data_IF_519548528814
#
_entry.id   IF_519548528814
#
_cell.length_a   1.000
_cell.length_b   1.000
_cell.length_c   1.000
_cell.angle_alpha   90.00
_cell.angle_beta   90.00
_cell.angle_gamma   90.00
#
_symmetry.space_group_name_H-M   'P 1'
#
loop_
_entity.id
_entity.type
_entity.pdbx_description
1 polymer ?
#
# COMPACT_ATOMS: atom_id res chain seq x y z
N UNK A 1 -16.06 -4.30 -16.16
CA UNK A 1 -14.48 -4.42 -15.80
C UNK A 1 -14.10 -4.21 -16.97
N UNK A 2 -13.05 -3.07 -17.06
CA UNK A 2 -12.22 -2.70 -17.77
C UNK A 2 -10.82 -4.14 -17.99
N UNK A 3 -11.01 -4.53 -19.09
CA UNK A 3 -9.42 -5.64 -18.81
C UNK A 3 -8.51 -4.90 -17.57
N UNK A 4 -7.89 -3.60 -17.70
CA UNK A 4 -6.33 -2.92 -17.97
C UNK A 4 -6.81 -2.47 -16.25
N UNK A 5 -7.72 -2.77 -15.85
CA UNK A 5 -8.03 -2.38 -14.21
C UNK A 5 -8.06 -3.57 -13.93
N UNK A 6 -8.35 -4.66 -14.14
CA UNK A 6 -8.26 -6.11 -13.69
C UNK A 6 -7.03 -6.84 -13.44
N UNK A 7 -6.12 -6.37 -14.87
CA UNK A 7 -4.71 -6.64 -14.75
C UNK A 7 -3.39 -5.75 -13.93
N UNK A 8 -3.92 -4.27 -13.72
CA UNK A 8 -3.38 -3.24 -12.25
C UNK A 8 -3.62 -4.34 -11.61
N UNK A 9 -5.15 -4.45 -10.96
CA UNK A 9 -5.20 -5.00 -10.08
C UNK A 9 -4.61 -5.83 -8.93
N UNK A 10 -4.75 -7.43 -10.12
CA UNK A 10 -3.74 -8.36 -9.74
C UNK A 10 -2.26 -8.15 -9.68
N UNK A 11 -1.88 -7.44 -10.65
CA UNK A 11 -0.26 -6.94 -10.40
C UNK A 11 -0.01 -6.67 -9.21
N UNK A 12 -0.44 -5.57 -8.97
CA UNK A 12 -0.50 -4.64 -7.38
C UNK A 12 -1.03 -5.76 -6.27
N UNK A 13 -1.84 -6.67 -6.17
CA UNK A 13 -2.65 -7.62 -5.32
C UNK A 13 -1.17 -8.56 -4.91
N UNK A 14 -0.73 -8.79 -6.04
CA UNK A 14 0.25 -9.87 -5.91
C UNK A 14 1.51 -9.26 -5.55
N UNK A 15 1.98 -7.73 -6.00
CA UNK A 15 3.07 -6.99 -5.77
C UNK A 15 2.90 -7.20 -4.15
N UNK A 16 2.06 -6.80 -3.52
CA UNK A 16 1.80 -6.57 -1.85
C UNK A 16 1.93 -7.65 -1.42
N UNK A 17 1.38 -8.77 -1.32
CA UNK A 17 1.38 -10.38 -1.19
C UNK A 17 2.88 -10.80 -0.85
N UNK A 18 3.47 -10.35 -2.14
CA UNK A 18 4.71 -10.71 -2.27
C UNK A 18 5.66 -10.52 -1.42
N UNK A 19 5.32 -8.80 -1.35
CA UNK A 19 6.40 -7.66 -0.22
C UNK A 19 5.91 -7.82 1.32
N UNK A 20 4.39 -8.37 1.25
CA UNK A 20 4.28 -8.92 2.91
C UNK A 20 4.23 -10.15 3.37
N UNK A 21 5.13 -10.97 2.16
CA UNK A 21 5.39 -12.69 2.61
C UNK A 21 6.88 -12.57 2.90
N UNK A 22 7.57 -11.84 2.09
CA UNK A 22 9.16 -11.88 2.17
C UNK A 22 9.39 -11.32 3.33
N UNK A 23 8.75 -10.02 4.01
CA UNK A 23 9.13 -9.46 5.58
C UNK A 23 9.25 -11.01 6.27
N UNK A 24 7.83 -11.84 6.23
CA UNK A 24 7.59 -12.48 7.34
C UNK A 24 8.10 -14.13 6.80
N UNK A 25 7.99 -14.49 5.85
CA UNK A 25 8.15 -16.17 5.64
C UNK A 25 9.24 -16.27 4.75
N UNK A 26 9.98 -15.81 3.46
CA UNK A 26 10.57 -16.08 2.48
C UNK A 26 11.32 -15.27 2.09
N UNK A 27 12.61 -15.49 1.87
CA UNK A 27 13.53 -14.25 1.70
C UNK A 27 13.72 -14.14 0.32
N UNK A 28 12.94 -13.69 -0.49
CA UNK A 28 12.48 -13.93 -1.85
C UNK A 28 14.06 -12.60 -2.60
N UNK A 29 14.11 -11.34 -2.00
CA UNK A 29 14.89 -10.81 -2.27
C UNK A 29 15.28 -9.68 -0.73
N UNK A 30 17.01 -9.13 -0.63
CA UNK A 30 16.89 -8.55 0.63
C UNK A 30 16.22 -7.33 0.83
N UNK A 31 15.64 -7.35 2.01
CA UNK A 31 15.24 -6.03 2.72
C UNK A 31 15.63 -4.72 2.44
N UNK A 32 15.39 -3.47 1.90
CA UNK A 32 15.78 -2.31 1.79
C UNK A 32 16.56 -1.73 3.22
N UNK A 33 17.94 -1.57 3.94
CA UNK A 33 18.60 -1.44 4.90
C UNK A 33 18.58 0.51 5.11
N UNK A 34 18.86 1.21 3.91
CA UNK A 34 18.53 2.34 3.10
C UNK A 34 20.61 2.60 3.25
N UNK A 35 20.37 3.91 2.96
CA UNK A 35 21.99 4.21 2.84
C UNK A 35 22.13 5.54 2.90
N UNK A 36 21.07 6.51 2.98
CA UNK A 36 21.27 7.91 3.90
C UNK A 36 20.64 8.13 5.31
N UNK A 37 21.77 8.63 6.18
CA UNK A 37 21.30 8.50 7.63
C UNK A 37 20.31 8.81 7.81
N UNK A 38 19.31 9.67 7.88
CA UNK A 38 17.60 9.79 7.75
C UNK A 38 17.20 8.89 7.39
N UNK A 39 17.08 8.07 6.40
CA UNK A 39 16.38 6.90 5.89
C UNK A 39 17.35 5.70 7.04
N UNK A 40 18.01 5.37 6.94
CA UNK A 40 18.36 4.44 8.42
C UNK A 40 18.05 4.21 9.61
N UNK A 41 17.73 6.06 10.19
CA UNK A 41 16.83 6.08 11.25
C UNK A 41 15.87 5.53 11.19
N UNK A 42 14.68 6.21 10.28
CA UNK A 42 12.95 6.02 10.05
C UNK A 42 13.60 4.41 10.31
N UNK A 43 14.01 3.78 9.18
CA UNK A 43 13.81 2.11 8.90
C UNK A 43 14.12 1.37 10.41
N UNK A 44 15.04 1.69 11.26
CA UNK A 44 15.39 1.43 12.41
C UNK A 44 14.58 1.80 13.38
N UNK A 45 13.87 2.72 13.78
CA UNK A 45 12.82 3.27 14.61
C UNK A 45 11.81 2.26 13.78
N UNK A 46 11.65 1.75 12.75
CA UNK A 46 10.13 1.38 12.42
C UNK A 46 10.14 -0.16 13.02
N UNK A 47 11.31 -0.75 12.38
CA UNK A 47 12.07 -2.01 12.95
C UNK A 47 11.80 -2.15 14.67
N UNK A 48 12.24 -0.76 15.27
CA UNK A 48 12.70 -1.39 16.39
C UNK A 48 10.99 -1.05 17.67
N UNK A 49 9.90 -0.28 16.69
CA UNK A 49 8.81 0.15 17.57
C UNK A 49 8.07 -1.26 17.23
N UNK A 50 8.30 -2.25 15.99
CA UNK A 50 7.02 -2.80 15.69
C UNK A 50 6.47 -2.17 14.55
N UNK A 51 6.41 -0.91 14.06
CA UNK A 51 5.68 -0.07 13.49
C UNK A 51 5.85 -1.09 12.07
N UNK A 52 7.19 -1.41 11.45
CA UNK A 52 7.26 -2.13 10.58
C UNK A 52 6.66 -3.42 10.41
N UNK A 53 6.12 -4.00 11.35
CA UNK A 53 5.81 -5.68 11.21
C UNK A 53 3.95 -5.34 10.61
N UNK A 54 3.73 -4.58 11.36
CA UNK A 54 2.42 -3.93 11.35
C UNK A 54 1.94 -3.17 9.99
N UNK A 55 2.90 -2.58 9.43
CA UNK A 55 2.46 -2.29 7.97
C UNK A 55 2.80 -3.68 7.21
N UNK A 56 3.51 -4.40 7.34
CA UNK A 56 3.51 -5.29 6.30
C UNK A 56 2.65 -6.66 6.47
N UNK A 57 2.25 -6.59 7.93
CA UNK A 57 0.81 -7.23 8.33
C UNK A 57 -0.38 -7.09 7.24
N UNK A 58 -0.30 -5.65 7.53
CA UNK A 58 -1.64 -4.59 6.26
C UNK A 58 -0.95 -4.97 5.05
N UNK A 59 0.08 -4.91 4.64
CA UNK A 59 0.49 -5.11 3.20
C UNK A 59 -0.04 -6.47 2.96
N UNK A 60 0.11 -7.63 3.43
CA UNK A 60 0.06 -9.14 3.19
C UNK A 60 -1.38 -9.66 3.37
N UNK A 61 -2.25 -8.45 4.10
CA UNK A 61 -3.56 -8.73 4.56
C UNK A 61 -4.83 -8.52 3.19
N UNK A 62 -4.19 -7.19 3.04
CA UNK A 62 -4.77 -6.09 1.67
C UNK A 62 -4.40 -6.47 0.62
N UNK A 63 -3.52 -7.28 0.17
CA UNK A 63 -2.78 -7.97 -0.76
C UNK A 63 -3.73 -9.31 -1.21
N UNK A 64 -3.80 -9.66 0.00
CA UNK A 64 -4.82 -11.27 -0.29
C UNK A 64 -6.39 -10.76 -0.95
N UNK A 65 -6.74 -9.67 0.19
CA UNK A 65 -8.11 -9.00 -0.61
C UNK A 65 -7.96 -8.36 -2.14
N UNK A 66 -7.04 -7.83 -2.23
CA UNK A 66 -6.85 -6.84 -3.65
C UNK A 66 -6.74 -8.09 -4.81
N UNK A 67 -6.14 -9.25 -4.86
CA UNK A 67 -5.75 -10.21 -5.54
C UNK A 67 -7.14 -11.08 -5.97
N UNK A 68 -7.98 -11.70 -4.33
CA UNK A 68 -8.88 -12.25 -4.64
C UNK A 68 -10.06 -11.49 -4.96
N UNK A 69 -10.11 -10.63 -5.12
CA UNK A 69 -11.41 -9.65 -5.33
C UNK A 69 -12.37 -9.37 -4.48
N UNK A 70 -11.80 -9.63 -3.34
CA UNK A 70 -12.77 -9.33 -1.89
C UNK A 70 -12.19 -7.94 -1.30
N UNK A 71 -13.42 -7.29 -0.98
CA UNK A 71 -13.31 -5.75 0.19
C UNK A 71 -12.24 -5.10 -0.73
N UNK A 72 -11.85 -5.07 -2.05
CA UNK A 72 -10.83 -4.31 -2.93
C UNK A 72 -10.65 -2.86 -2.85
N UNK A 73 -11.95 -1.97 -2.70
CA UNK A 73 -12.02 -0.40 -1.99
C UNK A 73 -11.23 -0.53 -0.84
N UNK A 74 -11.78 -1.08 0.42
CA UNK A 74 -11.42 -1.33 1.63
C UNK A 74 -9.76 -1.23 1.58
N UNK A 75 -9.74 -2.70 1.05
CA UNK A 75 -7.32 -2.87 1.28
C UNK A 75 -7.39 -1.94 0.48
N UNK A 76 -7.27 -0.87 -0.76
CA UNK A 76 -6.43 0.01 -1.28
C UNK A 76 -6.41 1.61 -0.60
N UNK A 77 -7.92 1.67 0.03
CA UNK A 77 -7.66 2.78 0.83
C UNK A 77 -6.54 2.21 2.37
N UNK A 78 -6.77 1.38 2.88
CA UNK A 78 -5.60 1.16 3.98
C UNK A 78 -4.38 0.85 3.70
N UNK A 79 -3.92 0.20 2.61
CA UNK A 79 -2.50 0.21 1.88
C UNK A 79 -2.17 2.03 1.53
N UNK A 80 -3.12 2.06 1.02
CA UNK A 80 -2.42 4.04 0.67
C UNK A 80 -1.43 4.35 1.28
N UNK A 81 -1.96 4.81 2.20
CA UNK A 81 -0.89 4.96 3.80
C UNK A 81 0.78 4.62 3.96
N UNK A 82 0.14 3.64 3.46
CA UNK A 82 1.95 2.68 3.48
C UNK A 82 2.51 2.75 2.55
N UNK A 83 1.88 2.90 1.01
CA UNK A 83 2.41 2.84 -0.12
C UNK A 83 2.95 4.27 -0.09
N UNK A 84 2.46 5.49 0.44
CA UNK A 84 3.17 6.83 0.43
C UNK A 84 4.35 6.89 1.84
N UNK A 85 3.97 6.22 2.95
CA UNK A 85 5.37 6.28 3.37
C UNK A 85 6.37 5.88 2.75
N UNK A 86 6.27 4.38 2.28
CA UNK A 86 7.19 4.07 1.19
C UNK A 86 7.54 4.81 0.47
N UNK A 87 6.70 5.73 -0.56
CA UNK A 87 7.53 6.50 -1.50
C UNK A 87 8.32 7.34 -0.81
N UNK A 88 7.69 8.20 0.45
CA UNK A 88 8.64 9.10 0.91
C UNK A 88 9.98 8.86 1.48
N UNK A 89 10.00 7.11 2.01
CA UNK A 89 10.96 6.89 2.46
C UNK A 89 12.18 7.11 1.34
N UNK A 90 11.66 5.89 -0.10
CA UNK A 90 12.42 5.88 -1.05
C UNK A 90 13.11 7.34 -1.80
N UNK A 91 11.89 8.30 -1.86
CA UNK A 91 12.56 9.55 -2.98
C UNK A 91 12.82 10.53 -2.22
N UNK A 92 12.41 10.95 -0.85
CA UNK A 92 13.22 11.65 0.10
C UNK A 92 14.09 11.67 0.59
N UNK A 93 14.73 10.00 1.56
CA UNK A 93 15.17 10.27 2.20
C UNK A 93 16.90 9.03 1.78
N UNK A 94 15.98 8.22 1.26
CA UNK A 94 17.08 7.25 0.46
C UNK A 94 17.47 8.32 -0.88
N UNK A 95 16.81 8.76 -1.21
CA UNK A 95 17.26 9.10 -3.02
C UNK A 95 17.32 8.28 -4.05
N UNK A 96 17.21 7.33 -3.65
CA UNK A 96 16.92 6.19 -4.92
C UNK A 96 16.44 5.94 -6.14
N UNK A 97 17.43 6.25 -7.10
CA UNK A 97 16.10 6.43 -8.36
C UNK A 97 15.45 5.15 -8.86
N UNK A 98 16.10 4.20 -8.25
CA UNK A 98 15.67 2.91 -8.53
C UNK A 98 14.14 2.68 -7.70
N UNK A 99 14.33 2.75 -6.59
CA UNK A 99 13.55 2.31 -5.11
C UNK A 99 12.52 3.66 -5.35
N UNK A 100 12.77 4.87 -6.11
CA UNK A 100 12.11 5.90 -6.12
C UNK A 100 10.85 5.78 -7.37
N UNK A 101 11.55 5.01 -8.40
CA UNK A 101 10.59 4.54 -9.32
C UNK A 101 9.61 3.79 -9.08
N UNK A 102 10.00 2.59 -8.33
CA UNK A 102 8.90 1.45 -7.80
C UNK A 102 7.90 1.96 -7.04
N UNK A 103 8.75 2.99 -5.83
CA UNK A 103 7.76 3.29 -5.14
C UNK A 103 6.38 4.60 -5.45
N UNK A 104 6.95 5.37 -6.82
CA UNK A 104 5.84 6.21 -7.34
C UNK A 104 5.15 5.11 -8.29
N UNK A 105 5.55 4.03 -8.78
CA UNK A 105 4.86 3.21 -9.73
C UNK A 105 3.91 2.69 -9.01
N UNK A 106 3.97 2.22 -7.50
CA UNK A 106 2.96 1.92 -6.69
C UNK A 106 2.42 2.41 -6.25
N UNK A 107 2.42 4.06 -5.55
CA UNK A 107 1.21 5.17 -5.31
C UNK A 107 0.77 5.18 -6.56
N UNK A 108 1.28 5.41 -7.47
CA UNK A 108 0.31 5.86 -8.64
C UNK A 108 -0.57 4.56 -9.27
N UNK A 109 0.02 3.42 -9.11
CA UNK A 109 -1.35 2.27 -9.20
C UNK A 109 -2.06 1.99 -8.15
N UNK A 110 -1.70 2.15 -7.18
CA UNK A 110 -2.97 2.34 -6.10
C UNK A 110 -3.69 3.34 -6.20
N UNK A 111 -3.42 4.59 -6.59
CA UNK A 111 -4.41 5.84 -7.06
C UNK A 111 -5.10 5.83 -7.97
N UNK A 112 -4.69 5.26 -9.34
CA UNK A 112 -5.40 4.54 -10.49
C UNK A 112 -6.58 3.62 -9.98
N UNK A 113 -6.27 2.44 -8.97
CA UNK A 113 -6.95 1.56 -8.69
C UNK A 113 -8.02 2.02 -7.95
N UNK A 114 -8.07 3.24 -6.63
CA UNK A 114 -8.84 3.66 -6.06
C UNK A 114 -9.83 4.63 -7.04
N UNK A 115 -9.13 5.28 -7.60
CA UNK A 115 -9.89 6.13 -9.26
C UNK A 115 -10.99 4.87 -9.83
N UNK A 116 -10.36 3.98 -10.09
CA UNK A 116 -11.55 2.86 -10.69
C UNK A 116 -12.30 2.49 -9.72
N UNK A 117 -12.56 2.74 -8.44
CA UNK A 117 -13.62 1.86 -7.79
C UNK A 117 -14.66 3.48 -6.98
N UNK A 118 -13.81 4.37 -7.94
CA UNK A 118 -14.26 5.53 -6.91
C UNK A 118 -15.65 5.24 -6.74
N UNK A 119 -16.87 5.18 -7.29
CA UNK A 119 -18.37 4.97 -6.78
C UNK A 119 -18.12 4.21 -5.54
N UNK A 120 -17.58 3.25 -5.17
CA UNK A 120 -17.46 2.86 -3.86
C UNK A 120 -17.05 4.16 -2.74
N UNK A 121 -16.38 4.70 -3.33
CA UNK A 121 -15.84 6.09 -2.04
C UNK A 121 -16.73 7.51 -2.11
N UNK A 122 -17.52 7.36 -2.96
CA UNK A 122 -18.48 8.50 -2.88
C UNK A 122 -19.15 8.75 -1.37
N UNK A 123 -19.63 7.88 -1.34
CA UNK A 123 -20.39 8.06 0.46
C UNK A 123 -19.49 8.49 0.99
N UNK A 124 -18.17 8.27 0.90
CA UNK A 124 -17.43 8.80 1.93
C UNK A 124 -16.89 10.52 2.13
N UNK A 125 -17.27 10.85 0.73
CA UNK A 125 -16.42 12.12 -0.10
C UNK A 125 -17.43 13.03 0.07
N UNK A 126 -18.76 12.59 0.98
CA UNK A 126 -19.50 13.72 0.78
C UNK A 126 -19.08 15.05 1.63
N UNK A 127 -19.70 16.09 1.47
CA UNK A 127 -18.90 17.41 2.36
C UNK A 127 -19.90 17.07 3.74
N UNK A 128 -21.44 17.13 4.17
CA UNK A 128 -21.60 17.10 4.98
C UNK A 128 -21.83 15.32 5.35
N UNK A 129 -21.90 14.88 6.63
CA UNK A 129 -21.71 13.52 7.00
C UNK A 129 -22.84 13.23 7.86
N UNK A 130 -23.99 12.41 8.01
CA UNK A 130 -25.34 12.35 8.82
C UNK A 130 -24.92 11.11 9.38
N UNK A 131 -25.57 10.72 10.97
CA UNK A 131 -25.75 9.80 11.29
C UNK A 131 -26.77 8.83 10.92
N UNK A 132 -26.52 7.67 10.40
CA UNK A 132 -28.06 7.10 9.79
C UNK A 132 -28.09 5.87 9.94
N UNK A 133 -27.82 5.43 11.97
CA UNK A 133 -28.14 4.35 12.72
C UNK A 133 -29.65 4.06 12.57
N UNK A 134 -29.78 2.64 12.41
CA UNK A 134 -31.38 2.22 12.06
C UNK A 134 -32.28 2.25 11.15
N UNK A 135 -31.45 3.04 9.95
CA UNK A 135 -31.98 3.57 9.03
C UNK A 135 -32.04 2.57 7.83
N UNK A 136 -32.49 1.51 6.98
CA UNK A 136 -32.76 0.81 6.32
C UNK A 136 -32.60 1.27 4.80
#
# INVERSE_FOLDING_TARGET
>A
MNRLVLIGRLVFGAWMLASGANHFFVTLWPEPGGHEPLGIQLMTGLRDGWMLDVAMVVQLVAGAFILTGFFVPAALCVVMPVSVCAAYWSVILERDPAGAALAAACVGLNGVLMLAYIDYYKGMLRERGSLSFGES
#
